data_IF_353763913447
#
_entry.id   IF_353763913447
#
_cell.length_a   1.000
_cell.length_b   1.000
_cell.length_c   1.000
_cell.angle_alpha   90.00
_cell.angle_beta   90.00
_cell.angle_gamma   90.00
#
_symmetry.space_group_name_H-M   'P 1'
#
loop_
_entity.id
_entity.type
_entity.pdbx_description
1 polymer ?
#
# COMPACT_ATOMS: atom_id res chain seq x y z
N UNK A 1 21.74 3.64 5.35
CA UNK A 1 20.93 2.73 4.88
C UNK A 1 21.30 1.82 4.78
N UNK A 2 21.09 1.20 5.65
CA UNK A 2 21.66 -1.08 5.53
C UNK A 2 20.64 -1.12 5.25
N UNK A 3 20.54 -1.66 3.54
CA UNK A 3 19.62 -2.88 2.84
C UNK A 3 20.61 -4.06 3.40
N UNK A 4 19.80 -4.82 4.22
CA UNK A 4 20.61 -6.36 4.13
C UNK A 4 19.32 -7.08 3.45
N UNK A 5 19.93 -8.05 2.50
CA UNK A 5 19.34 -8.80 1.49
C UNK A 5 17.89 -8.54 1.09
N UNK A 6 18.24 -8.29 -0.75
CA UNK A 6 17.01 -8.77 -1.24
C UNK A 6 15.91 -9.47 -1.61
N UNK A 7 15.98 -10.50 -0.43
CA UNK A 7 15.02 -11.64 -0.52
C UNK A 7 14.20 -11.32 0.61
N UNK A 8 13.97 -9.76 1.02
CA UNK A 8 13.67 -9.51 2.54
C UNK A 8 12.51 -8.43 2.06
N UNK A 9 12.79 -7.73 0.78
CA UNK A 9 11.28 -6.32 0.39
C UNK A 9 10.71 -7.31 0.04
N UNK A 10 10.93 -8.03 -0.91
CA UNK A 10 9.48 -9.39 -1.67
C UNK A 10 8.20 -9.65 -0.64
N UNK A 11 9.45 -10.37 0.48
CA UNK A 11 8.21 -11.10 1.62
C UNK A 11 7.94 -9.58 2.85
N UNK A 12 8.46 -8.63 3.01
CA UNK A 12 7.98 -7.02 3.30
C UNK A 12 6.83 -6.68 2.70
N UNK A 13 6.72 -6.78 1.60
CA UNK A 13 5.66 -6.10 0.86
C UNK A 13 5.10 -6.99 0.45
N UNK A 14 4.97 -8.17 0.02
CA UNK A 14 3.75 -8.82 -0.51
C UNK A 14 3.78 -10.06 -0.14
N UNK A 15 4.29 -10.51 0.74
CA UNK A 15 4.26 -11.81 1.44
C UNK A 15 4.19 -12.29 3.16
N UNK A 16 4.13 -11.40 3.47
CA UNK A 16 4.45 -11.35 5.10
C UNK A 16 2.83 -11.05 5.19
N UNK A 17 2.30 -11.64 6.53
CA UNK A 17 0.81 -11.67 7.30
C UNK A 17 0.44 -10.59 6.84
N UNK A 18 0.78 -9.41 7.77
CA UNK A 18 0.88 -8.00 7.64
C UNK A 18 0.07 -7.18 6.57
N UNK A 19 1.53 -7.33 5.71
CA UNK A 19 1.48 -6.78 4.23
C UNK A 19 0.31 -7.64 3.57
N UNK A 20 0.22 -8.75 3.57
CA UNK A 20 -1.13 -9.16 2.75
C UNK A 20 -2.39 -8.49 3.66
N UNK A 21 -2.31 -8.59 4.70
CA UNK A 21 -3.86 -8.15 5.10
C UNK A 21 -3.97 -6.77 5.01
N UNK A 22 -3.03 -6.22 4.67
CA UNK A 22 -3.26 -4.68 4.45
C UNK A 22 -3.45 -4.66 2.99
N UNK A 23 -3.11 -5.23 2.10
CA UNK A 23 -3.34 -5.30 0.59
C UNK A 23 -4.53 -6.04 0.37
N UNK A 24 -4.81 -6.87 0.58
CA UNK A 24 -6.67 -6.96 1.22
C UNK A 24 -7.81 -6.18 1.25
N UNK A 25 -7.01 -4.98 2.45
CA UNK A 25 -8.09 -3.84 2.81
C UNK A 25 -8.10 -3.09 1.99
N UNK A 26 -7.33 -2.77 0.79
CA UNK A 26 -7.31 -2.06 -0.71
C UNK A 26 -7.74 -2.97 -1.40
N UNK A 27 -8.21 -4.12 -1.42
CA UNK A 27 -8.63 -4.85 -2.56
C UNK A 27 -7.58 -5.47 -3.62
N UNK A 28 -6.43 -5.27 -3.44
CA UNK A 28 -5.47 -6.13 -4.01
C UNK A 28 -4.70 -7.25 -4.25
N UNK A 29 -5.14 -7.80 -4.53
CA UNK A 29 -4.20 -9.33 -4.99
C UNK A 29 -3.29 -9.48 -5.52
N UNK A 30 -1.97 -10.02 -5.18
CA UNK A 30 -0.38 -10.19 -5.61
C UNK A 30 -0.18 -11.47 -6.31
N UNK A 31 -0.34 -11.92 -7.41
CA UNK A 31 0.29 -13.37 -8.33
C UNK A 31 2.23 -13.62 -8.22
N UNK A 32 2.05 -14.28 -7.18
CA UNK A 32 3.70 -14.44 -6.48
C UNK A 32 4.39 -15.28 -7.52
N UNK A 33 3.52 -15.49 -8.11
CA UNK A 33 4.31 -16.93 -9.74
C UNK A 33 4.50 -16.31 -10.17
N UNK A 34 4.11 -14.35 -10.74
CA UNK A 34 4.71 -13.45 -11.63
C UNK A 34 5.96 -12.78 -11.55
N UNK A 35 6.79 -12.66 -12.41
CA UNK A 35 7.87 -11.42 -11.70
C UNK A 35 7.03 -10.22 -11.61
N UNK A 36 7.98 -9.46 -11.04
CA UNK A 36 7.56 -8.50 -10.34
C UNK A 36 6.88 -7.25 -11.50
N UNK A 37 7.37 -7.01 -12.34
CA UNK A 37 7.10 -5.72 -13.43
C UNK A 37 5.66 -6.54 -13.86
N UNK A 38 5.63 -8.11 -14.19
CA UNK A 38 4.30 -8.67 -14.96
C UNK A 38 3.20 -8.54 -13.41
N UNK A 39 3.65 -9.04 -12.29
CA UNK A 39 2.91 -8.99 -10.89
C UNK A 39 2.15 -7.53 -10.86
N UNK A 40 2.93 -6.26 -11.07
CA UNK A 40 2.56 -4.79 -11.22
C UNK A 40 1.80 -4.08 -12.16
N UNK A 41 1.73 -4.46 -13.56
CA UNK A 41 1.35 -4.65 -14.81
C UNK A 41 -0.01 -5.16 -14.10
N UNK A 42 -0.39 -6.49 -13.79
CA UNK A 42 -1.58 -7.04 -13.35
C UNK A 42 -2.13 -6.49 -12.49
N UNK A 43 -1.71 -6.28 -11.25
CA UNK A 43 -2.30 -5.27 -10.31
C UNK A 43 -2.72 -4.07 -10.61
N UNK A 44 -1.81 -3.37 -11.59
CA UNK A 44 -2.61 -2.06 -12.16
C UNK A 44 -3.65 -2.40 -13.23
N UNK A 45 -3.63 -3.54 -13.94
CA UNK A 45 -4.85 -3.58 -14.84
C UNK A 45 -6.23 -3.75 -13.87
N UNK A 46 -5.93 -4.83 -12.89
CA UNK A 46 -6.97 -5.59 -12.01
C UNK A 46 -7.74 -3.89 -10.77
N UNK A 47 -7.01 -3.26 -10.53
CA UNK A 47 -7.12 -2.07 -10.06
C UNK A 47 -8.33 -1.20 -10.43
N UNK A 48 -8.61 -0.78 -11.63
CA UNK A 48 -9.62 -0.71 -12.89
C UNK A 48 -9.80 1.00 -12.03
N UNK A 49 -8.42 1.78 -11.45
CA UNK A 49 -8.57 3.37 -11.06
C UNK A 49 -7.59 3.58 -11.64
N UNK A 50 -7.31 4.66 -12.49
CA UNK A 50 -6.16 5.43 -13.00
C UNK A 50 -5.25 6.14 -11.66
N UNK A 51 -5.58 5.94 -10.63
CA UNK A 51 -4.39 6.28 -9.54
C UNK A 51 -4.10 5.00 -8.51
N UNK A 52 -3.38 3.71 -9.34
CA UNK A 52 -2.99 2.79 -8.97
C UNK A 52 -1.71 3.03 -8.37
N UNK A 53 -0.58 3.67 -8.87
CA UNK A 53 0.76 4.06 -8.54
C UNK A 53 0.60 4.65 -6.95
N UNK A 54 -0.60 5.85 -7.04
CA UNK A 54 -0.44 6.18 -6.02
C UNK A 54 -0.68 5.35 -4.94
N UNK A 55 -1.67 4.73 -4.83
CA UNK A 55 -2.33 3.62 -3.98
C UNK A 55 -1.27 2.83 -3.34
N UNK A 56 -0.30 2.33 -4.37
CA UNK A 56 0.86 1.65 -4.04
C UNK A 56 1.74 2.25 -3.33
N UNK A 57 2.33 3.41 -3.93
CA UNK A 57 3.20 3.87 -2.96
C UNK A 57 2.92 4.20 -1.88
N UNK A 58 1.81 5.03 -1.52
CA UNK A 58 1.23 4.91 0.28
C UNK A 58 1.42 3.94 1.11
N UNK A 59 0.56 3.09 0.24
CA UNK A 59 0.74 1.58 0.85
C UNK A 59 1.54 0.64 1.32
N UNK A 60 2.70 1.17 0.36
CA UNK A 60 3.99 0.24 0.53
C UNK A 60 5.08 1.27 1.49
N UNK A 61 4.80 2.42 1.46
CA UNK A 61 5.37 3.15 2.20
C UNK A 61 4.96 3.11 3.94
N UNK A 62 3.55 3.00 3.99
CA UNK A 62 3.18 2.60 5.45
C UNK A 62 3.64 1.21 5.92
N UNK A 63 3.21 0.43 4.89
CA UNK A 63 3.66 -1.19 5.69
C UNK A 63 5.57 -0.86 5.81
N UNK A 64 6.07 -0.18 5.38
CA UNK A 64 7.52 -0.20 5.62
C UNK A 64 7.69 0.59 6.94
N UNK A 65 6.72 1.86 7.16
CA UNK A 65 7.02 2.70 8.64
C UNK A 65 6.55 1.79 9.46
N UNK A 66 5.42 1.13 9.55
CA UNK A 66 4.52 0.41 10.61
C UNK A 66 5.62 -1.10 10.87
N UNK A 67 6.86 -1.50 9.68
CA UNK A 67 7.56 -2.33 10.75
C UNK A 67 9.06 -1.70 11.07
N UNK A 68 9.22 -0.30 10.86
CA UNK A 68 10.28 0.35 11.06
C UNK A 68 10.19 0.82 12.98
N UNK A 69 8.69 0.52 12.73
CA UNK A 69 8.48 0.86 14.50
C UNK A 69 8.11 -0.58 15.52
N UNK A 70 8.60 -1.26 14.52
CA UNK A 70 8.74 -2.69 15.44
C UNK A 70 10.08 -2.62 15.25
N UNK A 71 11.10 -2.50 14.76
CA UNK A 71 12.42 -2.44 15.19
C UNK A 71 12.67 -1.23 16.07
N UNK A 72 12.49 -0.63 16.31
CA UNK A 72 13.06 1.29 16.49
C UNK A 72 12.17 1.52 17.92
N UNK A 73 10.86 0.78 18.17
CA UNK A 73 9.93 1.34 18.96
C UNK A 73 9.00 0.26 19.91
N UNK A 74 9.44 -1.63 19.44
CA UNK A 74 9.03 -2.51 19.47
C UNK A 74 7.65 -2.52 19.76
N UNK A 75 7.19 -1.29 18.74
CA UNK A 75 5.18 -1.78 18.09
C UNK A 75 4.69 -2.47 17.31
N UNK A 76 4.06 -3.46 17.42
CA UNK A 76 3.91 -4.52 16.53
C UNK A 76 3.15 -3.90 15.31
N UNK A 77 3.28 -4.21 14.16
CA UNK A 77 2.26 -3.50 13.53
C UNK A 77 0.62 -3.78 13.60
N UNK A 78 -0.01 -2.98 13.30
CA UNK A 78 -1.41 -3.09 13.13
C UNK A 78 -1.69 -2.93 11.56
N UNK A 79 -2.88 -3.65 11.44
CA UNK A 79 -3.69 -3.19 10.00
C UNK A 79 -4.55 -1.79 10.07
N UNK A 80 -5.30 -2.01 11.44
CA UNK A 80 -6.06 -1.02 11.96
C UNK A 80 -5.34 0.38 11.53
N UNK A 81 -4.04 0.75 12.31
CA UNK A 81 -3.16 1.51 13.15
C UNK A 81 -2.49 2.21 11.01
N UNK A 82 -2.24 1.03 10.56
CA UNK A 82 -1.67 0.71 8.93
C UNK A 82 -2.81 1.59 8.13
N UNK A 83 -3.94 1.17 8.22
CA UNK A 83 -4.72 1.55 7.85
C UNK A 83 -5.67 3.26 7.78
N UNK A 84 -5.55 3.33 8.91
CA UNK A 84 -5.94 4.73 9.32
C UNK A 84 -5.02 5.88 8.85
N UNK A 85 -3.30 5.88 8.72
CA UNK A 85 -2.48 6.23 8.46
C UNK A 85 -2.34 6.13 6.72
N UNK A 86 -2.57 5.58 5.96
CA UNK A 86 -2.52 5.52 4.48
C UNK A 86 -4.10 6.21 4.04
N UNK A 87 -5.49 6.37 4.37
CA UNK A 87 -6.59 6.97 4.56
C UNK A 87 -5.79 8.39 4.77
N UNK A 88 -4.92 8.85 5.59
CA UNK A 88 -4.84 10.40 6.22
C UNK A 88 -3.75 11.00 4.66
N UNK A 89 -2.79 10.02 4.29
CA UNK A 89 -2.05 10.53 3.77
C UNK A 89 -2.75 10.21 2.30
N UNK A 90 -3.56 9.32 1.99
CA UNK A 90 -4.14 9.76 0.68
C UNK A 90 -4.91 10.74 0.53
N UNK A 91 -5.70 11.39 1.50
CA UNK A 91 -5.87 12.54 1.56
C UNK A 91 -5.22 14.07 1.53
N UNK A 92 -4.21 13.55 1.99
CA UNK A 92 -3.21 14.75 1.93
C UNK A 92 -2.74 14.37 0.16
N UNK A 93 -2.49 13.35 -0.51
CA UNK A 93 -1.97 12.95 -1.40
C UNK A 93 -3.27 13.83 -2.64
N UNK A 94 -4.63 14.08 -2.46
CA UNK A 94 -5.81 14.43 -3.09
C UNK A 94 -5.26 16.01 -3.39
N UNK A 95 -4.66 16.35 -2.66
CA UNK A 95 -4.07 17.68 -2.81
C UNK A 95 -3.53 18.36 -4.17
N UNK A 96 -2.45 17.21 -4.49
CA UNK A 96 -1.75 16.93 -5.55
C UNK A 96 -2.08 16.71 -6.54
N UNK A 97 -3.22 16.05 -6.46
CA UNK A 97 -4.16 15.51 -7.88
C UNK A 97 -4.78 16.72 -8.34
N UNK A 98 -5.06 16.85 -10.02
CA UNK A 98 -5.32 17.81 -10.90
C UNK A 98 -6.95 17.86 -10.15
N UNK A 99 -7.65 19.07 -10.25
CA UNK A 99 -9.12 19.19 -9.32
C UNK A 99 -10.00 18.08 -10.16
N UNK A 100 -9.73 18.30 -11.39
CA UNK A 100 -11.25 17.04 -12.34
C UNK A 100 -10.29 15.66 -12.01
N UNK A 101 -10.21 15.15 -11.21
CA UNK A 101 -9.85 13.96 -10.91
C UNK A 101 -9.76 13.61 -9.43
N UNK A 102 -9.69 14.81 -9.01
CA UNK A 102 -9.61 14.58 -7.30
C UNK A 102 -10.81 14.09 -6.25
N UNK A 103 -12.42 14.59 -6.94
CA UNK A 103 -13.42 13.54 -6.22
C UNK A 103 -13.64 12.38 -6.46
N UNK A 104 -13.24 11.58 -8.06
CA UNK A 104 -12.99 10.22 -8.33
C UNK A 104 -12.27 9.48 -7.05
N UNK A 105 -11.10 9.91 -6.92
CA UNK A 105 -10.09 9.84 -6.18
C UNK A 105 -10.42 9.62 -4.63
N UNK A 106 -10.62 10.72 -4.05
CA UNK A 106 -11.69 10.99 -2.63
C UNK A 106 -12.98 9.57 -2.63
N UNK A 107 -13.56 9.61 -3.29
CA UNK A 107 -14.47 8.88 -3.33
C UNK A 107 -13.99 7.30 -2.92
N UNK A 108 -13.15 6.74 -3.73
CA UNK A 108 -12.32 5.88 -3.91
C UNK A 108 -12.07 6.04 -2.45
N UNK A 109 -11.67 6.55 -2.03
CA UNK A 109 -10.47 6.85 -0.16
C UNK A 109 -11.77 6.48 0.58
N UNK A 110 -12.56 7.20 0.88
CA UNK A 110 -13.83 7.05 2.01
C UNK A 110 -14.21 5.83 1.91
N UNK A 111 -14.13 5.00 0.81
CA UNK A 111 -14.72 3.71 0.76
C UNK A 111 -13.70 2.68 0.98
N UNK A 112 -12.59 3.05 1.36
CA UNK A 112 -11.58 2.07 1.69
C UNK A 112 -12.10 2.00 3.33
N UNK A 113 -12.11 0.24 3.67
CA UNK A 113 -13.27 0.02 5.01
C UNK A 113 -12.95 -1.38 5.59
N UNK A 114 -12.81 -1.71 6.37
CA UNK A 114 -12.47 -3.24 7.06
C UNK A 114 -13.92 -4.16 7.36
#
# INVERSE_FOLDING_TARGET
MQWQYGGDCFHLFFSCNFSRSCWQVIGTEWRKNLNFFQMMKRAQQEFHHWFFMEVFIIATWHICKQRNNLIFEGKRPAVRDWMSNFIDQARLQAHRIRENKKQSFLNWVNNVQI
#
